data_IF_276195995285
#
_entry.id   IF_276195995285
#
_cell.length_a   1.000
_cell.length_b   1.000
_cell.length_c   1.000
_cell.angle_alpha   90.00
_cell.angle_beta   90.00
_cell.angle_gamma   90.00
#
_symmetry.space_group_name_H-M   'P 1'
#
loop_
_entity.id
_entity.type
_entity.pdbx_description
1 polymer ?
#
# COMPACT_ATOMS: atom_id res chain seq x y z
N UNK A 1 18.47 -10.64 14.72
CA UNK A 1 17.07 -11.37 14.69
C UNK A 1 17.66 -12.95 14.65
N UNK A 2 18.33 -13.43 13.48
CA UNK A 2 18.87 -14.90 12.75
C UNK A 2 19.38 -15.72 14.32
N UNK A 3 20.46 -14.90 14.75
CA UNK A 3 20.71 -15.97 16.13
C UNK A 3 19.60 -15.87 17.24
N UNK A 4 18.99 -15.12 17.70
CA UNK A 4 18.30 -15.23 18.83
C UNK A 4 17.20 -15.84 18.24
N UNK A 5 16.42 -16.04 17.49
CA UNK A 5 15.90 -16.68 16.96
C UNK A 5 15.73 -18.66 16.87
N UNK A 6 17.07 -18.95 16.49
CA UNK A 6 17.52 -19.85 16.70
C UNK A 6 17.83 -20.47 18.37
N UNK A 7 18.52 -19.44 19.16
CA UNK A 7 18.51 -19.44 20.55
C UNK A 7 17.07 -19.45 21.03
N UNK A 8 16.22 -18.94 20.51
CA UNK A 8 14.68 -18.79 21.15
C UNK A 8 13.94 -19.77 20.08
N UNK A 9 13.06 -21.04 20.43
CA UNK A 9 12.36 -21.84 19.50
C UNK A 9 10.88 -21.53 20.26
N UNK A 10 10.16 -21.49 19.40
CA UNK A 10 8.74 -22.02 19.87
C UNK A 10 8.25 -22.49 21.01
N UNK A 11 7.41 -22.65 21.71
CA UNK A 11 6.74 -23.52 22.50
C UNK A 11 5.85 -24.14 22.23
N UNK A 12 5.48 -25.29 22.83
CA UNK A 12 4.63 -25.94 21.95
C UNK A 12 3.53 -26.19 23.30
N UNK A 13 1.92 -25.24 22.59
CA UNK A 13 1.44 -24.90 23.62
C UNK A 13 0.83 -23.47 23.00
N UNK A 14 1.84 -22.87 23.06
CA UNK A 14 1.32 -21.44 23.06
C UNK A 14 0.75 -20.69 22.21
N UNK A 15 0.08 -19.95 21.54
CA UNK A 15 -0.27 -19.54 20.54
C UNK A 15 0.35 -18.00 20.21
N UNK A 16 0.98 -17.96 19.38
CA UNK A 16 1.31 -16.82 18.90
C UNK A 16 0.70 -16.07 17.80
N UNK A 17 0.55 -14.86 17.55
CA UNK A 17 -0.17 -13.57 17.05
C UNK A 17 0.74 -12.58 16.69
N UNK A 18 0.48 -12.17 15.11
CA UNK A 18 1.19 -11.03 14.68
C UNK A 18 0.32 -10.26 13.78
N UNK A 19 0.64 -8.90 13.86
CA UNK A 19 -0.20 -7.95 12.81
C UNK A 19 1.24 -7.24 12.76
N UNK A 20 1.23 -6.54 10.89
CA UNK A 20 1.98 -5.71 10.72
C UNK A 20 1.21 -4.64 10.13
N UNK A 21 2.34 -3.51 10.34
CA UNK A 21 1.59 -2.04 9.56
C UNK A 21 2.79 -1.65 8.36
N UNK A 22 2.14 -1.07 7.61
CA UNK A 22 3.01 0.01 6.53
C UNK A 22 2.38 1.13 6.67
N UNK A 23 3.15 1.78 6.14
CA UNK A 23 2.83 3.63 5.33
C UNK A 23 3.63 4.40 4.79
N UNK A 24 3.25 5.46 3.94
CA UNK A 24 4.31 6.21 3.28
C UNK A 24 4.42 7.67 3.89
N UNK A 25 5.89 7.82 4.65
CA UNK A 25 5.99 8.93 5.03
C UNK A 25 6.08 9.94 4.03
N UNK A 26 5.72 10.98 5.06
CA UNK A 26 5.89 12.56 4.40
C UNK A 26 7.26 13.10 4.15
N UNK A 27 7.26 14.25 3.41
CA UNK A 27 9.22 15.00 3.39
C UNK A 27 9.53 15.23 4.58
N UNK A 28 8.60 15.50 5.45
CA UNK A 28 8.96 16.06 6.83
C UNK A 28 8.51 14.99 7.92
N UNK A 29 8.98 13.61 7.95
CA UNK A 29 8.42 12.77 8.88
C UNK A 29 9.83 12.09 9.23
N UNK A 30 9.76 12.13 10.41
CA UNK A 30 10.84 11.59 11.37
C UNK A 30 11.57 10.11 11.18
N UNK A 31 10.39 9.03 10.53
CA UNK A 31 11.34 7.57 9.69
C UNK A 31 11.48 7.86 8.57
N UNK A 32 11.57 9.30 8.08
CA UNK A 32 11.48 9.12 6.69
C UNK A 32 12.50 8.49 6.23
N UNK A 33 14.09 8.52 7.10
CA UNK A 33 15.07 7.68 6.68
C UNK A 33 15.16 6.53 6.48
N UNK A 34 14.94 5.94 7.51
CA UNK A 34 15.00 4.52 8.26
C UNK A 34 14.11 3.94 7.51
N UNK A 35 12.50 4.42 6.90
CA UNK A 35 11.79 3.51 5.94
C UNK A 35 12.47 3.59 4.72
N UNK A 36 12.81 4.44 4.29
CA UNK A 36 13.65 3.84 3.34
C UNK A 36 14.61 3.27 2.86
N UNK A 37 15.61 2.94 4.10
CA UNK A 37 16.43 2.09 4.10
C UNK A 37 16.01 0.74 4.15
N UNK A 38 14.97 0.47 4.93
CA UNK A 38 14.38 -0.62 5.41
C UNK A 38 13.54 -1.12 3.92
N UNK A 39 12.88 0.21 3.26
CA UNK A 39 12.08 -0.45 1.49
C UNK A 39 12.97 -0.76 0.96
N UNK A 40 14.04 -0.07 0.91
CA UNK A 40 15.33 -0.76 -0.57
C UNK A 40 15.51 -2.15 -0.09
N UNK A 41 15.92 -2.66 1.29
CA UNK A 41 16.28 -4.09 1.80
C UNK A 41 15.48 -5.08 1.47
N UNK A 42 14.00 -4.86 2.45
CA UNK A 42 13.04 -5.71 2.88
C UNK A 42 11.76 -5.00 2.51
N UNK A 43 11.22 -4.48 1.94
CA UNK A 43 9.88 -3.74 0.90
C UNK A 43 9.24 -2.84 1.87
N UNK A 44 7.52 -3.23 1.98
CA UNK A 44 6.55 -1.93 3.13
C UNK A 44 7.32 -2.69 4.57
N UNK A 45 7.20 -1.75 5.20
CA UNK A 45 7.78 -1.34 6.49
C UNK A 45 6.82 0.10 7.12
N UNK A 46 6.95 -0.12 8.11
CA UNK A 46 6.35 0.88 9.44
C UNK A 46 7.17 1.95 9.38
N UNK A 47 8.40 2.04 8.99
CA UNK A 47 9.45 3.16 9.49
C UNK A 47 10.54 2.87 10.04
N UNK A 48 10.27 1.71 10.92
CA UNK A 48 11.52 0.65 11.45
C UNK A 48 11.72 -0.59 11.41
N UNK A 49 10.52 -1.47 11.68
CA UNK A 49 10.18 -2.92 10.97
C UNK A 49 9.61 -3.24 9.47
N UNK A 50 10.24 -4.07 8.64
CA UNK A 50 9.94 -4.18 7.55
C UNK A 50 8.49 -5.57 7.75
N UNK A 51 7.72 -5.32 7.27
CA UNK A 51 6.22 -6.09 7.02
C UNK A 51 6.68 -7.61 6.81
N UNK A 52 7.73 -8.11 6.84
CA UNK A 52 8.29 -9.31 6.24
C UNK A 52 8.98 -9.58 7.47
N UNK A 53 9.81 -8.80 8.29
CA UNK A 53 10.13 -9.15 10.09
C UNK A 53 8.61 -9.21 10.79
N UNK A 54 7.49 -8.36 10.66
CA UNK A 54 6.35 -8.57 11.54
C UNK A 54 5.91 -10.00 11.58
N UNK A 55 5.92 -10.39 10.46
CA UNK A 55 5.40 -12.02 10.31
C UNK A 55 5.68 -12.88 11.20
N UNK A 56 4.93 -13.32 12.32
CA UNK A 56 5.02 -14.27 13.31
C UNK A 56 3.86 -15.11 13.58
N UNK A 57 3.74 -16.55 13.80
CA UNK A 57 2.76 -17.29 14.23
C UNK A 57 1.49 -17.33 13.36
N UNK A 58 0.57 -16.89 13.65
CA UNK A 58 -0.60 -16.66 12.82
C UNK A 58 -1.04 -15.48 12.60
N UNK A 59 -0.17 -15.33 11.34
CA UNK A 59 -0.57 -13.56 10.70
C UNK A 59 -2.09 -13.02 10.42
N UNK A 60 -2.69 -12.01 11.32
CA UNK A 60 -4.09 -11.82 11.35
C UNK A 60 -3.97 -10.45 10.96
N UNK A 61 -3.23 -9.63 10.47
CA UNK A 61 -3.56 -8.49 9.24
C UNK A 61 -2.60 -7.36 9.11
N UNK A 62 -2.28 -6.62 8.32
CA UNK A 62 -1.13 -5.26 7.99
C UNK A 62 -2.76 -4.34 8.30
N UNK A 63 -1.47 -3.27 8.97
CA UNK A 63 -2.52 -1.89 9.42
C UNK A 63 -1.68 -0.75 8.00
N UNK A 64 -2.26 -0.42 7.38
CA UNK A 64 -2.54 0.43 6.25
C UNK A 64 -2.44 1.71 7.13
N UNK A 65 -1.51 2.73 6.54
CA UNK A 65 -1.21 3.88 6.48
C UNK A 65 -0.83 4.10 8.13
N UNK A 66 -0.18 3.06 8.89
CA UNK A 66 0.05 3.36 10.35
C UNK A 66 1.62 3.07 10.92
N UNK A 67 2.08 3.81 11.01
CA UNK A 67 3.57 4.15 11.87
C UNK A 67 3.85 3.44 12.91
N UNK A 68 4.92 3.25 13.23
CA UNK A 68 5.81 2.04 14.48
C UNK A 68 5.03 3.30 15.61
N UNK A 69 4.90 4.50 15.85
CA UNK A 69 4.49 5.53 16.65
C UNK A 69 3.08 5.46 17.27
N UNK A 70 2.54 4.97 15.78
CA UNK A 70 0.97 4.95 15.84
C UNK A 70 0.70 3.92 16.70
N UNK A 71 1.10 2.64 16.63
CA UNK A 71 0.87 1.29 17.55
C UNK A 71 1.10 1.37 18.56
N UNK A 72 1.44 2.71 19.38
CA UNK A 72 1.81 2.21 20.73
C UNK A 72 1.11 4.05 21.13
N UNK A 73 0.35 4.32 20.43
CA UNK A 73 -0.22 5.82 20.47
C UNK A 73 0.61 6.73 21.38
N UNK A 74 1.92 6.61 20.39
CA UNK A 74 2.88 7.80 21.06
C UNK A 74 2.60 9.05 20.12
N UNK A 75 1.63 9.40 19.77
CA UNK A 75 1.47 10.50 18.99
C UNK A 75 1.68 11.97 18.85
N UNK A 76 2.43 12.68 18.52
CA UNK A 76 2.48 13.76 19.36
C UNK A 76 1.21 14.69 18.44
N UNK A 77 0.12 15.38 19.17
CA UNK A 77 -0.81 15.87 18.74
C UNK A 77 -0.78 16.85 17.19
N UNK A 78 0.47 16.95 17.04
CA UNK A 78 0.87 18.17 16.15
C UNK A 78 0.48 16.99 14.55
N UNK A 79 0.93 15.63 14.84
CA UNK A 79 0.82 15.25 13.54
C UNK A 79 -0.18 14.87 12.92
N UNK A 80 -1.18 14.44 13.91
CA UNK A 80 -2.42 14.26 13.58
C UNK A 80 -3.47 15.74 13.11
N UNK A 81 -3.15 17.41 13.77
CA UNK A 81 -3.28 18.48 13.65
C UNK A 81 -2.93 18.49 11.55
N UNK A 82 -1.44 18.29 11.70
CA UNK A 82 -0.55 18.41 10.47
C UNK A 82 -1.26 17.84 9.07
N UNK A 83 -1.71 16.65 9.89
CA UNK A 83 -2.57 15.23 9.17
C UNK A 83 -3.35 15.83 8.31
N UNK A 84 -4.43 16.62 9.35
CA UNK A 84 -6.00 17.15 9.19
C UNK A 84 -5.61 18.01 8.22
N UNK A 85 -4.70 19.21 8.33
CA UNK A 85 -4.51 20.46 7.75
C UNK A 85 -4.16 20.00 6.07
N UNK A 86 -3.43 19.11 6.40
CA UNK A 86 -2.61 18.78 4.68
C UNK A 86 -3.29 17.62 4.39
N UNK A 87 -4.81 17.00 4.75
CA UNK A 87 -5.84 16.52 4.10
C UNK A 87 -5.52 14.65 4.25
N UNK A 88 -4.56 14.37 4.71
CA UNK A 88 -3.58 12.92 4.87
C UNK A 88 -4.38 12.43 6.45
N UNK A 89 -5.95 11.80 5.98
CA UNK A 89 -6.41 11.60 7.27
C UNK A 89 -5.69 9.84 7.68
N UNK A 90 -5.15 9.90 8.83
CA UNK A 90 -4.63 8.63 9.53
C UNK A 90 -5.90 8.34 10.39
N UNK A 91 -6.54 7.23 9.81
CA UNK A 91 -7.96 6.52 10.39
C UNK A 91 -7.37 5.82 11.68
N UNK A 92 -6.34 4.95 11.67
CA UNK A 92 -5.64 3.97 12.86
C UNK A 92 -6.35 4.17 14.17
N UNK A 93 -7.20 4.23 14.83
CA UNK A 93 -7.34 4.29 16.82
C UNK A 93 -6.87 3.18 17.46
N UNK A 94 -5.33 3.27 17.74
CA UNK A 94 -4.70 2.42 18.89
C UNK A 94 -5.78 1.83 19.59
N UNK A 95 -6.75 2.71 20.67
CA UNK A 95 -7.40 1.91 21.57
C UNK A 95 -8.55 1.39 20.88
N UNK A 96 -9.08 1.47 19.66
CA UNK A 96 -10.21 0.06 19.17
C UNK A 96 -9.75 -0.82 18.55
N UNK A 97 -7.90 -1.04 18.31
CA UNK A 97 -8.04 -1.63 17.76
C UNK A 97 -6.95 -2.65 18.67
N UNK A 98 -6.50 -2.09 19.60
CA UNK A 98 -5.90 -3.68 20.91
C UNK A 98 -7.31 -3.54 21.76
N UNK A 99 -8.81 -2.68 21.79
CA UNK A 99 -9.97 -4.14 22.25
C UNK A 99 -10.37 -5.10 21.79
N UNK A 100 -10.08 -4.39 19.81
CA UNK A 100 -10.45 -5.66 18.82
C UNK A 100 -9.39 -6.77 19.24
N UNK A 101 -7.86 -6.85 19.50
CA UNK A 101 -6.92 -7.75 19.80
C UNK A 101 -7.70 -8.50 21.00
N UNK A 102 -7.64 -7.90 22.27
CA UNK A 102 -8.54 -8.33 23.58
C UNK A 102 -9.75 -9.31 23.14
N UNK A 103 -10.61 -8.34 22.36
CA UNK A 103 -11.38 -9.51 22.04
C UNK A 103 -11.70 -10.69 21.09
N UNK A 104 -10.43 -10.78 20.25
CA UNK A 104 -10.09 -12.01 19.85
C UNK A 104 -9.70 -12.91 20.32
N UNK A 105 -8.48 -12.70 21.36
CA UNK A 105 -8.20 -13.61 22.65
C UNK A 105 -8.91 -14.07 23.33
N UNK A 106 -9.70 -13.78 23.79
CA UNK A 106 -11.01 -14.02 24.66
C UNK A 106 -11.67 -14.96 24.03
N UNK A 107 -11.89 -14.74 22.72
CA UNK A 107 -12.42 -15.89 22.10
C UNK A 107 -11.65 -17.28 21.48
N UNK A 108 -10.10 -16.86 21.32
CA UNK A 108 -9.56 -18.13 20.82
C UNK A 108 -9.26 -18.88 22.10
N UNK A 109 -8.75 -18.15 23.06
CA UNK A 109 -7.64 -18.42 23.85
C UNK A 109 -9.22 -19.19 25.32
N UNK A 110 -10.02 -18.67 25.46
CA UNK A 110 -10.69 -18.67 26.56
C UNK A 110 -11.94 -19.05 26.49
N UNK A 111 -12.28 -19.86 24.66
CA UNK A 111 -13.14 -20.41 24.32
C UNK A 111 -14.70 -19.89 24.32
N UNK A 112 -14.89 -18.51 24.43
CA UNK A 112 -16.07 -17.59 24.67
C UNK A 112 -16.73 -17.91 22.95
N UNK A 113 -17.26 -18.82 22.52
CA UNK A 113 -18.08 -19.05 21.21
C UNK A 113 -19.02 -18.11 21.42
N UNK A 114 -19.68 -17.20 20.67
CA UNK A 114 -20.98 -16.50 20.53
C UNK A 114 -21.53 -17.22 20.16
N UNK A 115 -22.57 -18.04 21.23
CA UNK A 115 -24.42 -18.17 20.72
C UNK A 115 -24.97 -17.54 20.18
N UNK A 116 -24.65 -17.68 18.80
CA UNK A 116 -26.08 -16.98 17.99
C UNK A 116 -27.57 -17.21 18.47
N UNK A 117 -28.16 -16.81 19.22
CA UNK A 117 -29.22 -17.22 19.29
C UNK A 117 -30.02 -16.44 17.78
N UNK A 118 -30.36 -17.44 16.72
CA UNK A 118 -31.39 -17.34 15.60
C UNK A 118 -32.05 -16.31 15.43
N UNK A 119 -31.68 -15.14 14.10
CA UNK A 119 -32.67 -15.19 13.63
C UNK A 119 -31.62 -14.26 12.30
N UNK A 120 -31.87 -14.93 11.09
CA UNK A 120 -31.90 -14.69 9.56
C UNK A 120 -31.30 -16.50 8.81
N UNK A 121 -32.00 -17.05 8.61
CA UNK A 121 -31.66 -17.80 7.62
C UNK A 121 -32.05 -17.05 6.28
N UNK A 122 -30.89 -17.50 5.45
CA UNK A 122 -31.22 -17.57 3.80
C UNK A 122 -29.93 -16.83 3.32
N UNK A 123 -28.35 -17.09 3.56
CA UNK A 123 -28.33 -16.59 2.19
C UNK A 123 -26.31 -17.43 2.38
N UNK A 124 -26.37 -18.53 2.06
CA UNK A 124 -25.24 -19.47 1.89
C UNK A 124 -24.28 -19.82 0.99
N UNK A 125 -24.82 -19.31 0.07
CA UNK A 125 -24.18 -19.38 -1.32
C UNK A 125 -24.05 -17.96 -1.77
N UNK A 126 -23.60 -16.97 -1.00
CA UNK A 126 -23.29 -15.84 -1.99
C UNK A 126 -21.85 -15.51 -1.59
N UNK A 127 -21.15 -15.98 -0.57
CA UNK A 127 -19.89 -15.39 -0.43
C UNK A 127 -18.65 -15.80 -1.11
N UNK A 128 -18.56 -17.17 -1.51
CA UNK A 128 -18.12 -17.65 -3.00
C UNK A 128 -17.62 -16.56 -3.76
N UNK A 129 -19.39 -16.32 -4.42
CA UNK A 129 -19.12 -15.31 -5.71
C UNK A 129 -18.67 -13.82 -5.63
N UNK A 130 -19.03 -13.71 -4.47
CA UNK A 130 -18.71 -11.61 -3.86
C UNK A 130 -17.29 -11.01 -3.96
N UNK A 131 -15.97 -12.29 -3.21
CA UNK A 131 -14.73 -12.40 -3.11
C UNK A 131 -14.58 -12.23 -4.39
N UNK A 132 -14.68 -13.17 -5.41
CA UNK A 132 -14.15 -13.67 -6.70
C UNK A 132 -14.50 -12.43 -7.60
N UNK A 133 -15.87 -11.28 -7.07
CA UNK A 133 -16.15 -10.60 -8.04
C UNK A 133 -15.13 -9.58 -7.93
N UNK A 134 -15.21 -9.11 -6.25
CA UNK A 134 -14.76 -7.84 -6.11
C UNK A 134 -13.01 -7.61 -6.52
N UNK A 135 -12.70 -9.11 -6.23
CA UNK A 135 -11.13 -9.53 -6.50
C UNK A 135 -10.85 -9.00 -8.44
N UNK A 136 -12.13 -9.48 -9.16
CA UNK A 136 -12.10 -8.98 -10.62
C UNK A 136 -12.38 -7.93 -10.93
N UNK A 137 -13.35 -6.90 -10.24
CA UNK A 137 -13.43 -5.56 -10.26
C UNK A 137 -11.82 -4.64 -10.01
N UNK A 138 -11.29 -5.11 -8.73
CA UNK A 138 -9.77 -4.84 -8.53
C UNK A 138 -8.88 -4.94 -9.66
N UNK A 139 -9.01 -6.15 -10.44
CA UNK A 139 -8.14 -6.31 -11.58
C UNK A 139 -8.10 -5.47 -12.51
N UNK A 140 -9.58 -5.30 -12.82
CA UNK A 140 -9.91 -4.80 -14.05
C UNK A 140 -9.88 -2.97 -13.98
N UNK A 141 -9.83 -2.67 -12.98
CA UNK A 141 -9.72 -1.09 -12.28
C UNK A 141 -8.26 -0.98 -12.55
N UNK A 142 -7.68 -2.07 -12.01
CA UNK A 142 -5.99 -1.53 -12.11
C UNK A 142 -5.39 -1.62 -13.85
N UNK A 143 -5.86 -2.64 -14.37
CA UNK A 143 -5.43 -2.87 -15.87
C UNK A 143 -6.52 -1.62 -16.77
N UNK A 144 -7.56 -0.82 -16.50
CA UNK A 144 -8.02 0.34 -17.11
C UNK A 144 -6.97 1.52 -16.25
N UNK A 145 -6.82 1.84 -15.24
CA UNK A 145 -5.39 2.64 -14.58
C UNK A 145 -4.50 2.13 -15.67
N UNK A 146 -3.48 1.19 -15.79
CA UNK A 146 -2.37 1.00 -16.39
C UNK A 146 -2.55 1.59 -18.24
N UNK A 147 -3.80 1.36 -18.96
CA UNK A 147 -3.79 1.60 -20.28
C UNK A 147 -4.26 3.24 -19.97
N UNK A 148 -4.90 3.86 -19.16
CA UNK A 148 -4.89 5.55 -19.04
C UNK A 148 -3.62 6.11 -18.87
N UNK A 149 -2.47 5.51 -17.70
CA UNK A 149 -1.42 5.90 -17.58
C UNK A 149 -0.09 5.55 -19.57
N UNK A 150 -0.68 4.78 -20.07
CA UNK A 150 -0.15 4.43 -21.24
C UNK A 150 -0.49 4.84 -22.37
N UNK A 151 -2.08 5.84 -22.30
CA UNK A 151 -2.43 6.65 -23.58
C UNK A 151 -1.91 7.73 -22.95
N UNK A 152 -1.80 8.51 -21.50
CA UNK A 152 -1.24 9.23 -21.44
C UNK A 152 0.43 9.93 -21.48
N UNK A 153 1.32 8.96 -21.92
CA UNK A 153 2.44 8.29 -21.99
C UNK A 153 2.00 9.09 -23.88
N UNK A 154 1.57 8.67 -24.43
CA UNK A 154 1.46 8.97 -25.94
C UNK A 154 1.46 9.74 -26.92
N UNK A 155 0.91 11.21 -25.51
CA UNK A 155 1.11 12.35 -26.61
C UNK A 155 2.16 13.45 -26.08
N UNK A 156 3.17 13.27 -26.45
CA UNK A 156 4.38 14.00 -26.90
C UNK A 156 5.37 13.94 -28.70
N UNK A 157 4.67 13.35 -29.49
CA UNK A 157 5.57 13.27 -30.67
C UNK A 157 4.18 13.33 -31.69
N UNK A 158 3.42 14.43 -32.43
CA UNK A 158 3.86 14.80 -34.19
C UNK A 158 3.20 16.43 -34.36
N UNK A 159 3.91 16.74 -35.24
CA UNK A 159 2.95 17.77 -35.73
C UNK A 159 3.74 19.48 -36.18
N UNK A 160 4.91 19.45 -36.67
CA UNK A 160 5.31 20.49 -36.78
C UNK A 160 6.00 20.20 -38.28
N UNK A 161 5.09 19.86 -39.22
CA UNK A 161 5.18 19.67 -41.30
C UNK A 161 5.38 21.11 -41.60
N UNK A 162 6.43 21.45 -41.67
CA UNK A 162 7.23 22.90 -42.77
C UNK A 162 6.30 22.67 -44.10
N UNK A 163 5.47 23.47 -44.73
CA UNK A 163 5.49 22.81 -46.20
C UNK A 163 6.41 23.88 -47.07
N UNK A 164 7.09 23.03 -47.86
CA UNK A 164 7.51 23.03 -49.38
C UNK A 164 6.38 23.52 -50.02
N UNK A 165 6.95 24.84 -51.14
CA UNK A 165 6.45 25.27 -52.34
C UNK A 165 7.28 24.67 -53.53
N UNK A 166 6.92 23.87 -54.40
CA UNK A 166 7.32 23.27 -55.73
C UNK A 166 7.81 24.43 -56.87
N UNK A 167 7.80 24.33 -57.62
CA UNK A 167 9.60 24.40 -58.67
C UNK A 167 9.07 25.40 -59.68
N UNK A 168 9.75 26.01 -60.47
CA UNK A 168 9.76 26.36 -61.62
C UNK A 168 11.36 26.67 -61.82
N UNK A 169 11.69 25.84 -63.04
CA UNK A 169 12.59 26.17 -64.06
C UNK A 169 12.67 27.36 -64.86
N UNK A 170 14.14 27.23 -64.90
CA UNK A 170 14.70 27.40 -66.20
C UNK A 170 15.80 28.65 -66.32
N UNK A 171 17.02 28.41 -67.40
CA UNK A 171 17.85 29.05 -68.04
C UNK A 171 18.54 29.83 -67.27
N UNK A 172 20.04 30.29 -67.29
CA UNK A 172 21.03 29.63 -68.78
C UNK A 172 22.54 31.16 -68.24
N UNK A 173 23.45 30.34 -68.92
CA UNK A 173 24.47 31.20 -69.24
C UNK A 173 26.03 31.66 -67.85
N UNK A 174 26.64 31.22 -68.31
CA UNK A 174 28.20 31.63 -68.57
C UNK A 174 28.65 33.41 -68.08
N UNK A 175 29.79 33.41 -67.34
CA UNK A 175 31.10 33.15 -67.77
C UNK A 175 32.02 33.75 -66.54
N UNK A 176 33.12 32.93 -66.59
CA UNK A 176 34.46 33.44 -66.05
C UNK A 176 34.91 34.90 -65.62
N UNK A 177 36.41 35.12 -65.12
CA UNK A 177 36.94 36.40 -64.94
C UNK A 177 37.48 36.12 -63.93
N UNK A 178 38.92 36.12 -63.31
CA UNK A 178 40.25 36.48 -62.35
C UNK A 178 40.21 36.00 -61.26
#
# INVERSE_FOLDING_TARGET
MRKFNEETPDVAGVKYFSWGAVYEPGMIDTWKWSHSVVLEKEGPNDGLVSLKSAQWGTYLGTLEGVNHLDLVGWVNTARYKWAEIMGREIKFKPATFYLGITDHLARVVEGQERTESSDTESSSEATAGAESNEANEIRQESERVEMAESLGKGEVTSGSGTPSPRPTSNTGLTTDGR
#
